data_IF_126819572948
#
_entry.id   IF_126819572948
#
_cell.length_a   1.000
_cell.length_b   1.000
_cell.length_c   1.000
_cell.angle_alpha   90.00
_cell.angle_beta   90.00
_cell.angle_gamma   90.00
#
_symmetry.space_group_name_H-M   'P 1'
#
loop_
_entity.id
_entity.type
_entity.pdbx_description
1 polymer ?
#
# COMPACT_ATOMS: atom_id res chain seq x y z
N UNK A 1 6.14 10.98 3.53
CA UNK A 1 6.19 10.86 5.30
C UNK A 1 4.47 9.93 5.38
N UNK A 2 3.42 10.06 4.48
CA UNK A 2 2.10 9.68 4.64
C UNK A 2 2.43 7.86 4.40
N UNK A 3 3.16 7.52 3.18
CA UNK A 3 3.39 5.90 2.65
C UNK A 3 4.42 5.26 4.18
N UNK A 4 5.42 5.71 4.82
CA UNK A 4 6.18 5.75 5.71
C UNK A 4 5.19 5.08 7.06
N UNK A 5 3.58 5.85 7.06
CA UNK A 5 3.15 5.66 8.42
C UNK A 5 1.97 4.88 8.18
N UNK A 6 1.87 4.17 6.95
CA UNK A 6 1.29 2.64 6.32
C UNK A 6 1.93 1.90 6.66
N UNK A 7 3.49 2.19 5.96
CA UNK A 7 4.73 1.00 6.62
C UNK A 7 4.57 0.81 7.35
N UNK A 8 4.57 1.75 8.66
CA UNK A 8 4.79 1.26 9.72
C UNK A 8 2.83 0.51 10.50
N UNK A 9 2.35 1.17 9.63
CA UNK A 9 0.88 0.17 10.07
C UNK A 9 0.80 -1.00 9.93
N UNK A 10 1.23 -1.79 8.74
CA UNK A 10 1.27 -3.01 8.84
C UNK A 10 2.29 -3.70 9.16
N UNK A 11 3.52 -3.04 9.18
CA UNK A 11 4.74 -3.65 10.33
C UNK A 11 4.55 -4.04 11.59
N UNK A 12 3.52 -3.08 12.24
CA UNK A 12 2.84 -3.29 13.72
C UNK A 12 1.63 -4.11 13.67
N UNK A 13 0.77 -4.26 12.20
CA UNK A 13 0.07 -5.11 12.35
C UNK A 13 0.31 -6.76 12.56
N UNK A 14 1.35 -6.56 11.29
CA UNK A 14 2.79 -7.90 11.35
C UNK A 14 3.25 -8.91 12.55
N UNK A 15 3.31 -7.91 13.55
CA UNK A 15 3.43 -8.30 15.25
C UNK A 15 2.47 -8.67 15.85
N UNK A 16 1.22 -8.46 15.38
CA UNK A 16 0.42 -8.50 16.61
C UNK A 16 -0.33 -10.08 17.06
N UNK A 17 -0.09 -10.03 18.46
CA UNK A 17 0.09 -10.99 19.08
C UNK A 17 -1.79 -11.03 19.53
N UNK A 18 -2.11 -9.90 20.11
CA UNK A 18 -3.46 -9.54 20.72
C UNK A 18 -4.40 -8.65 19.54
N UNK A 19 -5.76 -8.64 19.82
CA UNK A 19 -6.40 -8.25 18.71
C UNK A 19 -6.13 -6.24 19.06
N UNK A 20 -6.25 -5.74 19.96
CA UNK A 20 -5.67 -4.66 20.09
C UNK A 20 -4.60 -4.14 19.53
N UNK A 21 -3.46 -4.47 19.85
CA UNK A 21 -2.00 -4.45 18.92
C UNK A 21 -2.34 -4.59 16.93
N UNK A 22 -3.37 -5.29 16.58
CA UNK A 22 -3.72 -5.58 15.19
C UNK A 22 -4.67 -4.08 14.55
N UNK A 23 -5.22 -3.54 15.96
CA UNK A 23 -6.12 -2.29 15.54
C UNK A 23 -5.14 -1.03 15.10
N UNK A 24 -4.70 -1.29 16.32
CA UNK A 24 -3.54 0.09 16.50
C UNK A 24 -2.34 0.00 15.08
N UNK A 25 -2.29 -1.26 14.85
CA UNK A 25 -1.51 -1.38 12.95
C UNK A 25 -2.49 -0.51 11.90
N UNK A 26 -3.70 -1.41 12.06
CA UNK A 26 -4.84 -0.44 11.17
C UNK A 26 -4.91 1.18 11.35
N UNK A 27 -5.46 1.37 11.94
CA UNK A 27 -5.48 2.80 12.72
C UNK A 27 -4.26 3.98 12.33
N UNK A 28 -2.93 3.28 12.27
CA UNK A 28 -1.83 3.42 11.37
C UNK A 28 -1.81 3.96 10.27
N UNK A 29 -2.28 1.99 9.39
CA UNK A 29 -2.42 2.16 7.75
C UNK A 29 -3.30 3.30 7.53
N UNK A 30 -4.73 3.36 8.04
CA UNK A 30 -5.50 4.19 7.42
C UNK A 30 -5.23 5.67 7.94
N UNK A 31 -4.72 6.33 9.31
CA UNK A 31 -4.48 7.55 9.29
C UNK A 31 -3.84 7.79 7.58
N UNK A 32 -2.07 6.97 7.58
CA UNK A 32 -1.28 7.33 6.46
C UNK A 32 -1.82 7.15 5.15
N UNK A 33 -3.21 6.44 4.65
CA UNK A 33 -3.64 6.57 3.76
C UNK A 33 -4.40 7.49 3.59
N UNK A 34 -5.24 8.25 4.21
CA UNK A 34 -5.49 9.65 4.30
C UNK A 34 -5.02 10.67 3.94
N UNK A 35 -3.50 10.60 4.57
CA UNK A 35 -2.43 11.83 4.08
C UNK A 35 -1.97 11.20 2.70
N UNK A 36 -2.00 9.73 1.99
CA UNK A 36 -1.06 9.83 0.88
C UNK A 36 -2.31 9.95 0.06
N UNK A 37 -3.65 10.09 -0.06
CA UNK A 37 -4.79 10.14 -0.91
C UNK A 37 -5.20 11.63 -1.44
N UNK A 38 -4.82 12.57 -0.21
CA UNK A 38 -5.21 14.09 -0.56
C UNK A 38 -4.19 15.04 -1.24
N UNK A 39 -2.90 14.27 -1.32
CA UNK A 39 -1.73 14.87 -2.42
C UNK A 39 -1.54 13.77 -3.21
N UNK A 40 -2.09 13.57 -3.86
CA UNK A 40 -2.63 12.86 -5.28
C UNK A 40 -1.19 13.11 -6.17
N UNK A 41 -0.77 11.94 -6.68
CA UNK A 41 -0.15 12.00 -7.83
C UNK A 41 -0.55 12.89 -9.09
N UNK A 42 -2.18 12.92 -9.21
CA UNK A 42 -3.02 13.63 -10.47
C UNK A 42 -3.19 14.87 -10.10
N UNK A 43 -2.70 15.88 -8.88
CA UNK A 43 -2.47 16.84 -8.68
C UNK A 43 -0.74 17.44 -9.21
N UNK A 44 0.10 16.73 -8.83
CA UNK A 44 1.30 16.65 -9.56
C UNK A 44 1.72 16.72 -10.62
N UNK A 45 0.91 15.76 -11.77
CA UNK A 45 0.59 15.35 -12.86
C UNK A 45 0.24 17.17 -13.72
N UNK A 46 -0.69 17.73 -12.59
CA UNK A 46 -1.45 19.25 -13.38
C UNK A 46 -0.37 20.41 -13.14
N UNK A 47 0.24 20.03 -12.16
CA UNK A 47 1.28 21.23 -11.61
C UNK A 47 2.11 21.25 -12.89
N UNK A 48 3.00 19.41 -13.25
CA UNK A 48 4.50 19.32 -14.58
C UNK A 48 3.88 19.26 -15.36
N UNK A 49 2.87 19.01 -15.70
CA UNK A 49 2.44 18.96 -17.62
C UNK A 49 1.35 20.19 -17.88
N UNK A 50 1.56 20.72 -18.91
CA UNK A 50 0.45 21.44 -19.11
C UNK A 50 0.39 21.22 -20.58
N UNK A 51 -0.89 21.55 -21.31
CA UNK A 51 -1.66 21.29 -22.68
C UNK A 51 -1.88 19.65 -23.01
N UNK A 52 -1.93 19.51 -24.25
CA UNK A 52 -2.74 17.62 -24.33
C UNK A 52 -1.65 16.98 -24.00
N UNK A 53 -0.51 16.48 -23.64
CA UNK A 53 0.41 15.68 -23.02
C UNK A 53 -0.22 15.33 -21.58
N UNK A 54 -0.68 16.27 -21.21
CA UNK A 54 -1.42 15.87 -19.68
C UNK A 54 -1.89 14.45 -19.41
N UNK A 55 -3.27 14.69 -20.45
CA UNK A 55 -4.43 13.50 -20.56
C UNK A 55 -3.39 12.12 -20.42
N UNK A 56 -2.62 11.99 -21.33
CA UNK A 56 -1.57 11.04 -21.73
C UNK A 56 -0.65 10.32 -20.46
N UNK A 57 -0.03 11.37 -19.90
CA UNK A 57 0.21 11.14 -18.39
C UNK A 57 -0.49 10.90 -17.29
N UNK A 58 -1.55 11.69 -17.10
CA UNK A 58 -2.86 11.22 -16.02
C UNK A 58 -3.17 9.66 -16.49
N UNK A 59 -3.50 9.12 -17.81
CA UNK A 59 -3.99 7.90 -18.13
C UNK A 59 -2.88 7.07 -17.60
N UNK A 60 -1.58 7.03 -18.01
CA UNK A 60 -0.14 5.88 -17.58
C UNK A 60 -0.40 6.01 -16.00
N UNK A 61 -0.69 7.17 -14.91
CA UNK A 61 -1.08 7.27 -14.00
C UNK A 61 -2.16 6.29 -13.20
N UNK A 62 -3.03 6.65 -13.78
CA UNK A 62 -4.41 5.72 -13.18
C UNK A 62 -3.73 4.44 -14.09
N UNK A 63 -3.81 4.01 -14.61
CA UNK A 63 -3.09 2.80 -15.64
C UNK A 63 -2.31 2.07 -14.39
N UNK A 64 -1.36 2.43 -13.70
CA UNK A 64 -0.37 2.53 -12.97
C UNK A 64 -1.01 1.85 -11.65
N UNK A 65 -1.76 3.12 -11.09
CA UNK A 65 -2.53 2.48 -9.91
C UNK A 65 -3.17 1.07 -9.91
N UNK A 66 -4.42 1.12 -11.13
CA UNK A 66 -4.88 -0.15 -11.53
C UNK A 66 -3.79 -1.18 -11.52
N UNK A 67 -3.00 -1.55 -12.17
CA UNK A 67 -1.82 -2.40 -12.20
C UNK A 67 -1.18 -2.78 -11.01
N UNK A 68 -0.83 -2.07 -10.18
CA UNK A 68 -0.86 -2.37 -8.81
C UNK A 68 -1.58 -3.59 -8.17
N UNK A 69 -2.87 -2.74 -7.71
CA UNK A 69 -4.05 -3.56 -7.60
C UNK A 69 -3.98 -4.93 -7.68
N UNK A 70 -3.59 -5.42 -9.15
CA UNK A 70 -3.85 -6.30 -9.91
C UNK A 70 -2.57 -7.15 -8.81
N UNK A 71 -1.50 -6.80 -9.17
CA UNK A 71 0.17 -7.13 -9.22
C UNK A 71 -0.20 -7.78 -7.29
N UNK A 72 -0.57 -6.75 -6.83
CA UNK A 72 -0.25 -7.17 -5.32
C UNK A 72 -1.39 -7.99 -4.90
N UNK A 73 -2.34 -8.14 -5.06
CA UNK A 73 -3.03 -9.13 -5.04
C UNK A 73 -2.38 -10.67 -5.16
N UNK A 74 -1.85 -10.93 -6.55
CA UNK A 74 -1.25 -12.15 -6.67
C UNK A 74 -0.37 -12.35 -6.04
N UNK A 75 1.25 -11.46 -5.59
CA UNK A 75 2.03 -11.30 -4.96
C UNK A 75 1.77 -12.01 -3.51
N UNK A 76 0.70 -11.17 -2.79
CA UNK A 76 0.12 -11.41 -1.21
C UNK A 76 -0.49 -12.63 -1.31
N UNK A 77 -1.01 -13.14 -2.34
CA UNK A 77 -1.85 -14.38 -2.82
C UNK A 77 -0.50 -15.59 -2.65
N UNK A 78 0.27 -14.98 -3.55
CA UNK A 78 1.58 -16.39 -3.20
C UNK A 78 2.40 -16.37 -2.08
N UNK A 79 2.15 -15.38 -1.30
CA UNK A 79 3.44 -15.54 -0.04
C UNK A 79 2.30 -15.77 0.88
N UNK A 80 1.30 -15.81 1.00
CA UNK A 80 0.44 -16.57 1.84
C UNK A 80 0.18 -17.86 1.97
N UNK A 81 0.59 -18.42 0.55
CA UNK A 81 0.28 -19.86 0.11
C UNK A 81 1.66 -20.38 0.51
N UNK A 82 3.04 -19.85 -0.04
CA UNK A 82 4.27 -20.40 0.10
C UNK A 82 4.94 -19.90 1.70
N UNK A 83 4.24 -19.52 2.77
CA UNK A 83 4.25 -19.31 4.02
C UNK A 83 4.08 -20.76 4.66
N UNK A 84 5.12 -20.63 5.43
CA UNK A 84 5.10 -22.01 6.15
C UNK A 84 3.71 -22.01 7.48
N UNK A 85 2.28 -22.83 6.59
CA UNK A 85 1.46 -23.88 7.24
C UNK A 85 0.17 -22.45 7.73
N UNK A 86 -0.60 -23.69 7.76
CA UNK A 86 -2.07 -22.85 8.26
C UNK A 86 -1.94 -21.61 9.57
N UNK A 87 -1.86 -20.40 9.08
CA UNK A 87 -2.19 -19.80 10.39
C UNK A 87 -0.92 -18.40 10.33
N UNK A 88 -0.06 -18.62 9.81
CA UNK A 88 1.26 -17.59 9.67
C UNK A 88 1.36 -16.56 8.52
N UNK A 89 0.96 -17.15 7.67
CA UNK A 89 1.27 -16.62 6.19
C UNK A 89 1.25 -15.17 5.89
N UNK A 90 -0.04 -14.93 6.33
CA UNK A 90 -0.76 -13.45 6.53
C UNK A 90 0.34 -12.21 7.40
N UNK A 91 0.80 -12.86 8.15
CA UNK A 91 2.34 -12.00 8.72
C UNK A 91 3.06 -11.83 7.79
N UNK A 92 3.73 -12.75 6.97
CA UNK A 92 4.93 -12.78 5.78
C UNK A 92 4.41 -11.56 4.82
N UNK A 93 2.71 -11.53 4.20
CA UNK A 93 2.49 -10.78 3.60
C UNK A 93 2.45 -9.80 3.94
N UNK A 94 2.28 -8.93 4.98
CA UNK A 94 2.50 -7.47 5.98
C UNK A 94 3.49 -7.37 6.17
N UNK A 95 4.42 -8.33 5.80
CA UNK A 95 5.95 -7.72 5.99
C UNK A 95 6.39 -7.24 4.45
N UNK A 96 5.78 -8.45 3.66
CA UNK A 96 6.58 -7.64 2.09
C UNK A 96 5.35 -6.53 1.80
N UNK A 97 4.33 -6.44 2.31
CA UNK A 97 3.75 -5.11 1.66
C UNK A 97 4.27 -3.78 2.34
N UNK A 98 4.86 -4.06 3.79
CA UNK A 98 5.30 -2.89 4.40
C UNK A 98 6.78 -2.84 3.70
N UNK A 99 7.70 -3.84 3.46
CA UNK A 99 8.69 -3.41 2.41
C UNK A 99 8.47 -2.61 1.29
N UNK A 100 7.65 -2.60 0.63
CA UNK A 100 7.33 -2.22 -0.24
C UNK A 100 6.73 -0.90 -0.09
N UNK A 101 6.38 -0.35 0.98
CA UNK A 101 5.81 1.01 1.10
C UNK A 101 6.86 1.99 2.27
N UNK A 102 8.33 1.04 2.74
CA UNK A 102 8.74 1.97 3.18
C UNK A 102 10.04 2.32 2.46
#
# INVERSE_FOLDING_TARGET
TSLLVCACGLAVASTAEALAVYYLGYILLYSGFAGGSTIGSPKVVGLWFRGPRRGRIMGAVTAGNNLMGLVVVQITTAVVVAGAGPGGGWRDAMRVCSGMLA
#
